data_IF_682031787897
#
_entry.id   IF_682031787897
#
_cell.length_a   1.000
_cell.length_b   1.000
_cell.length_c   1.000
_cell.angle_alpha   90.00
_cell.angle_beta   90.00
_cell.angle_gamma   90.00
#
_symmetry.space_group_name_H-M   'P 1'
#
loop_
_entity.id
_entity.type
_entity.pdbx_description
1 polymer ?
#
# COMPACT_ATOMS: atom_id res chain seq x y z
N UNK A 1 14.12 29.25 -1.61
CA UNK A 1 14.32 28.36 -0.82
C UNK A 1 16.01 27.98 -1.19
N UNK A 2 16.82 28.05 -0.56
CA UNK A 2 18.11 27.57 -0.63
C UNK A 2 18.96 26.86 -0.10
N UNK A 3 19.49 25.12 -0.72
CA UNK A 3 19.78 24.36 0.00
C UNK A 3 20.25 24.88 0.19
N UNK A 4 21.52 24.59 1.57
CA UNK A 4 22.43 24.68 2.13
C UNK A 4 23.27 23.34 2.14
N UNK A 5 24.95 24.03 2.25
CA UNK A 5 25.53 22.68 2.55
C UNK A 5 25.54 21.28 3.63
N UNK A 6 24.97 22.22 5.19
CA UNK A 6 25.10 21.53 5.73
C UNK A 6 23.54 20.11 6.04
N UNK A 7 22.43 20.71 4.86
CA UNK A 7 21.38 19.70 4.39
C UNK A 7 21.89 18.67 3.56
N UNK A 8 22.55 19.13 2.63
CA UNK A 8 23.35 18.22 1.82
C UNK A 8 24.10 16.87 2.00
N UNK A 9 24.23 17.45 3.58
CA UNK A 9 25.51 15.59 4.49
C UNK A 9 24.53 15.17 4.91
N UNK A 10 23.39 15.18 5.03
CA UNK A 10 22.48 14.33 5.47
C UNK A 10 22.01 12.98 5.22
N UNK A 11 22.46 11.84 5.61
CA UNK A 11 23.18 10.71 5.77
C UNK A 11 22.45 9.74 4.64
N UNK A 12 21.04 10.23 4.94
CA UNK A 12 20.00 9.46 3.00
C UNK A 12 20.63 9.87 1.98
N UNK A 13 21.01 11.29 1.76
CA UNK A 13 21.58 11.46 0.87
C UNK A 13 22.80 11.69 0.42
N UNK A 14 23.77 11.27 1.16
CA UNK A 14 24.89 10.46 1.24
C UNK A 14 25.43 9.35 0.06
N UNK A 15 25.90 9.04 -1.12
CA UNK A 15 26.19 7.89 -1.70
C UNK A 15 26.44 6.87 -0.78
N UNK A 16 25.88 5.13 -0.65
CA UNK A 16 26.00 4.10 0.18
C UNK A 16 27.47 4.07 0.14
N UNK A 17 28.30 3.90 1.12
CA UNK A 17 29.47 3.44 1.25
C UNK A 17 29.54 2.14 1.15
N UNK A 18 30.55 1.24 0.90
CA UNK A 18 30.38 -0.29 1.14
C UNK A 18 31.40 -0.31 2.60
N UNK A 19 31.28 -0.04 3.44
CA UNK A 19 32.04 -0.49 4.99
C UNK A 19 32.71 -2.03 4.90
N UNK A 20 34.12 -1.88 5.70
CA UNK A 20 34.09 -3.15 5.32
C UNK A 20 33.70 -4.26 6.78
N UNK A 21 34.03 -5.53 6.25
CA UNK A 21 33.28 -6.34 7.12
C UNK A 21 33.79 -6.49 8.21
N UNK A 22 33.15 -6.90 9.64
CA UNK A 22 33.71 -6.88 10.64
C UNK A 22 34.83 -7.72 11.02
N UNK A 23 35.38 -8.79 11.39
CA UNK A 23 36.23 -9.86 11.51
C UNK A 23 35.14 -10.30 12.63
N UNK A 24 34.89 -11.52 12.55
CA UNK A 24 33.83 -12.43 13.48
C UNK A 24 35.22 -14.52 14.15
N UNK A 25 34.90 -14.26 15.45
CA UNK A 25 35.67 -15.89 14.97
C UNK A 25 34.71 -16.56 14.85
N UNK A 26 33.18 -16.68 14.62
CA UNK A 26 33.03 -18.00 14.57
C UNK A 26 32.33 -17.93 12.83
N UNK A 27 32.70 -18.07 11.69
CA UNK A 27 33.03 -17.61 10.57
C UNK A 27 31.60 -18.69 10.12
N UNK A 28 31.23 -20.32 10.61
CA UNK A 28 30.68 -21.15 10.08
C UNK A 28 29.18 -20.65 10.75
N UNK A 29 28.86 -19.57 11.53
CA UNK A 29 27.37 -18.86 11.44
C UNK A 29 27.26 -17.63 10.69
N UNK A 30 28.23 -17.36 9.60
CA UNK A 30 28.00 -16.74 8.80
C UNK A 30 27.51 -17.23 7.34
N UNK A 31 26.32 -16.61 7.05
CA UNK A 31 25.55 -17.11 5.55
C UNK A 31 25.58 -15.84 5.17
N UNK A 32 25.29 -14.96 5.24
CA UNK A 32 25.35 -13.69 3.89
C UNK A 32 26.36 -12.68 5.30
N UNK A 33 26.82 -11.38 4.29
CA UNK A 33 27.68 -10.37 4.84
C UNK A 33 27.23 -10.23 5.89
N UNK A 34 25.84 -9.97 5.81
CA UNK A 34 25.01 -9.21 6.72
C UNK A 34 24.90 -9.91 8.28
N UNK A 35 25.38 -10.84 8.15
CA UNK A 35 25.48 -11.96 9.42
C UNK A 35 26.69 -11.17 10.24
N UNK A 36 27.66 -11.10 10.07
CA UNK A 36 29.07 -10.31 10.18
C UNK A 36 28.66 -9.28 11.21
N UNK A 37 27.54 -8.12 10.66
CA UNK A 37 27.90 -6.95 11.53
C UNK A 37 26.58 -7.33 12.92
N UNK A 38 26.19 -8.05 12.42
CA UNK A 38 24.81 -8.68 13.82
C UNK A 38 25.99 -9.13 14.64
N UNK A 39 26.40 -10.73 14.05
CA UNK A 39 27.56 -11.32 15.18
C UNK A 39 28.24 -10.36 16.19
N UNK A 40 28.69 -9.32 15.17
CA UNK A 40 29.66 -8.62 16.08
C UNK A 40 29.13 -7.44 16.94
N UNK A 41 27.61 -6.42 16.72
CA UNK A 41 27.15 -6.30 17.62
C UNK A 41 26.32 -6.85 18.88
N UNK A 42 26.02 -8.61 18.67
CA UNK A 42 25.87 -9.39 19.87
C UNK A 42 26.97 -9.07 20.43
N UNK A 43 28.11 -9.51 20.05
CA UNK A 43 29.02 -9.76 21.05
C UNK A 43 29.61 -8.41 21.33
N UNK A 44 29.56 -7.66 21.37
CA UNK A 44 29.45 -6.05 22.11
C UNK A 44 28.73 -6.06 23.29
N UNK A 45 27.11 -6.76 22.92
CA UNK A 45 26.28 -6.73 24.00
C UNK A 45 26.43 -7.67 24.56
N UNK A 46 27.50 -8.67 24.60
CA UNK A 46 27.86 -10.25 25.54
C UNK A 46 26.46 -11.26 25.34
N UNK A 47 25.65 -10.73 23.90
CA UNK A 47 24.23 -11.65 23.62
C UNK A 47 24.67 -12.62 21.90
N UNK A 48 24.56 -14.12 22.08
CA UNK A 48 24.31 -14.70 21.31
C UNK A 48 22.91 -15.00 20.53
N UNK A 49 22.94 -15.48 19.17
CA UNK A 49 21.71 -16.01 18.55
C UNK A 49 20.88 -16.75 19.25
N UNK A 50 19.53 -16.71 18.86
CA UNK A 50 18.26 -17.39 19.85
C UNK A 50 18.25 -19.16 18.92
N UNK A 51 18.77 -20.19 19.68
CA UNK A 51 17.81 -21.02 19.05
C UNK A 51 17.09 -20.92 17.71
N UNK A 52 17.45 -22.21 16.87
CA UNK A 52 17.21 -21.91 15.63
C UNK A 52 15.56 -22.84 16.05
N UNK A 53 14.79 -22.21 15.18
CA UNK A 53 13.10 -22.89 15.40
C UNK A 53 12.87 -24.30 14.66
N UNK A 54 12.01 -25.36 15.95
CA UNK A 54 11.81 -26.50 15.27
C UNK A 54 10.75 -26.71 13.85
N UNK A 55 11.01 -27.45 13.14
CA UNK A 55 10.03 -27.80 11.89
C UNK A 55 9.16 -27.25 11.54
N UNK A 56 7.80 -27.68 12.72
CA UNK A 56 6.86 -27.50 12.72
C UNK A 56 6.64 -25.82 12.99
N UNK A 57 7.44 -25.27 13.45
CA UNK A 57 7.12 -23.80 14.15
C UNK A 57 8.02 -22.89 12.59
N UNK A 58 8.62 -23.32 12.34
CA UNK A 58 8.95 -23.00 10.77
C UNK A 58 8.51 -22.93 9.66
N UNK A 59 7.67 -24.05 9.28
CA UNK A 59 6.73 -24.35 8.00
C UNK A 59 5.31 -23.24 8.36
N UNK A 60 4.98 -23.24 9.38
CA UNK A 60 3.94 -22.49 10.07
C UNK A 60 4.24 -21.02 9.80
N UNK A 61 5.19 -20.48 9.85
CA UNK A 61 5.80 -18.83 9.97
C UNK A 61 5.90 -18.77 8.21
N UNK A 62 6.51 -19.51 7.53
CA UNK A 62 6.58 -19.52 6.01
C UNK A 62 5.66 -19.49 5.34
N UNK A 63 4.51 -20.07 5.38
CA UNK A 63 2.95 -20.57 4.96
C UNK A 63 2.54 -19.21 5.12
N UNK A 64 2.51 -18.44 6.68
CA UNK A 64 1.66 -17.56 6.51
C UNK A 64 2.42 -15.93 6.37
N UNK A 65 3.79 -16.19 6.15
CA UNK A 65 4.68 -15.18 5.59
C UNK A 65 4.65 -14.90 4.35
N UNK A 66 4.56 -15.91 3.51
CA UNK A 66 4.00 -16.13 2.01
C UNK A 66 3.27 -15.86 1.60
N UNK A 67 2.11 -16.59 1.58
CA UNK A 67 0.45 -17.23 1.68
C UNK A 67 -0.50 -16.60 1.98
N UNK A 68 -0.65 -16.32 3.81
CA UNK A 68 -1.31 -15.81 4.65
C UNK A 68 -1.95 -16.85 4.79
N UNK A 69 -1.99 -17.90 4.44
CA UNK A 69 -2.94 -19.35 5.18
C UNK A 69 -2.00 -20.36 5.50
N UNK A 70 -2.84 -21.34 6.71
CA UNK A 70 -2.02 -22.06 7.69
C UNK A 70 -1.66 -22.97 6.63
N UNK A 71 -0.60 -24.12 7.04
CA UNK A 71 -0.35 -25.51 5.98
C UNK A 71 -1.07 -26.54 6.69
N UNK A 72 -1.31 -27.59 6.19
CA UNK A 72 -1.91 -28.71 6.44
C UNK A 72 -1.54 -29.30 7.07
N UNK A 73 -1.85 -30.36 7.98
CA UNK A 73 -1.28 -31.65 9.00
C UNK A 73 -0.20 -32.27 7.82
N UNK A 74 -0.66 -32.68 6.65
CA UNK A 74 0.25 -33.61 5.37
C UNK A 74 1.13 -32.84 5.17
N UNK A 75 1.46 -31.61 4.59
CA UNK A 75 1.98 -30.26 4.78
C UNK A 75 3.32 -30.20 5.76
N UNK A 76 2.54 -30.07 6.78
CA UNK A 76 3.75 -30.14 8.02
C UNK A 76 4.68 -31.07 8.12
N UNK A 77 3.83 -32.84 8.21
CA UNK A 77 4.68 -33.58 8.39
C UNK A 77 5.75 -34.17 7.51
N UNK A 78 5.29 -33.47 5.49
CA UNK A 78 6.10 -33.64 4.73
C UNK A 78 7.40 -32.71 4.81
N UNK A 79 7.00 -31.64 5.44
CA UNK A 79 8.18 -30.96 5.14
C UNK A 79 8.70 -31.05 6.63
N UNK A 80 8.53 -31.42 7.76
CA UNK A 80 9.38 -32.16 8.95
C UNK A 80 10.37 -33.23 8.53
N UNK A 81 9.71 -34.07 7.60
CA UNK A 81 10.68 -35.06 6.99
C UNK A 81 12.01 -34.90 6.48
N UNK A 82 11.49 -33.78 5.45
CA UNK A 82 12.33 -32.97 4.78
C UNK A 82 13.53 -32.49 4.76
N UNK A 83 12.77 -31.49 6.15
CA UNK A 83 13.84 -30.74 6.85
C UNK A 83 14.85 -31.85 7.60
N UNK A 84 13.89 -32.46 8.66
CA UNK A 84 15.09 -34.07 8.94
C UNK A 84 16.49 -34.44 8.71
N UNK A 85 15.95 -34.52 7.31
CA UNK A 85 17.34 -34.97 6.17
C UNK A 85 18.09 -33.85 5.96
N UNK A 86 17.32 -32.65 5.29
CA UNK A 86 18.40 -31.28 4.63
C UNK A 86 17.25 -29.91 5.05
N UNK A 87 17.47 -29.67 6.76
CA UNK A 87 17.19 -28.77 6.67
C UNK A 87 17.10 -27.21 5.69
N UNK A 88 18.07 -26.51 5.24
CA UNK A 88 18.71 -26.03 4.01
C UNK A 88 17.56 -26.31 2.81
N UNK A 89 17.78 -27.20 1.83
CA UNK A 89 17.08 -27.72 0.68
C UNK A 89 15.73 -27.67 0.96
N UNK A 90 14.92 -28.22 1.89
CA UNK A 90 13.55 -28.45 2.43
C UNK A 90 12.93 -26.87 2.61
N UNK A 91 13.56 -25.95 2.96
CA UNK A 91 13.49 -24.31 3.07
C UNK A 91 12.96 -23.62 1.61
N UNK A 92 14.61 -24.07 1.01
CA UNK A 92 14.45 -23.44 -0.42
C UNK A 92 13.17 -23.71 -1.49
N UNK A 93 12.93 -25.54 -1.17
CA UNK A 93 12.01 -25.78 -2.16
C UNK A 93 11.01 -25.68 -1.60
N UNK A 94 10.23 -25.33 -0.07
CA UNK A 94 9.22 -24.35 0.24
C UNK A 94 8.87 -23.48 -0.35
N UNK A 95 9.69 -22.49 -0.36
CA UNK A 95 9.86 -21.53 -0.72
C UNK A 95 9.64 -21.32 -2.03
N UNK A 96 9.96 -21.83 -2.54
CA UNK A 96 10.19 -21.99 -4.39
C UNK A 96 8.45 -22.07 -4.55
N UNK A 97 8.06 -23.70 -3.80
CA UNK A 97 6.47 -23.90 -4.05
C UNK A 97 5.65 -22.12 -3.66
N UNK A 98 5.68 -22.19 -2.62
CA UNK A 98 5.21 -21.15 -2.41
C UNK A 98 5.12 -20.02 -2.66
N UNK A 99 5.96 -19.62 -3.62
CA UNK A 99 6.56 -18.14 -4.58
C UNK A 99 5.49 -18.63 -5.56
N UNK A 100 5.63 -19.68 -6.11
CA UNK A 100 5.26 -20.30 -7.09
C UNK A 100 3.17 -20.46 -7.35
N UNK A 101 2.97 -20.08 -5.90
CA UNK A 101 1.75 -19.96 -5.63
C UNK A 101 0.96 -18.69 -6.09
N UNK A 102 -0.46 -19.06 -6.61
CA UNK A 102 -1.33 -18.01 -6.60
C UNK A 102 -1.62 -16.78 -5.42
N UNK A 103 -1.59 -17.79 -4.41
CA UNK A 103 -1.84 -16.95 -3.18
C UNK A 103 -0.60 -16.28 -2.91
N UNK A 104 0.31 -15.84 -3.52
CA UNK A 104 1.75 -15.31 -3.00
C UNK A 104 0.97 -13.77 -3.35
N UNK A 105 0.78 -13.62 -4.72
CA UNK A 105 0.33 -12.19 -5.49
C UNK A 105 -0.98 -11.55 -4.11
N UNK A 106 -2.06 -12.56 -4.06
CA UNK A 106 -3.24 -11.95 -3.08
C UNK A 106 -2.51 -12.24 -1.96
N UNK A 107 -1.66 -12.45 -0.98
CA UNK A 107 -1.57 -12.19 -0.22
C UNK A 107 -0.17 -10.95 -0.03
N UNK A 108 0.38 -10.80 -0.82
CA UNK A 108 1.38 -9.34 -0.91
C UNK A 108 1.37 -8.44 -1.63
N UNK A 109 -0.65 -8.13 -2.87
CA UNK A 109 -1.27 -7.04 -3.56
C UNK A 109 -1.73 -6.53 -1.80
N UNK A 110 -2.28 -7.24 -0.68
CA UNK A 110 -2.87 -6.43 0.00
C UNK A 110 -1.90 -5.04 0.75
N UNK A 111 -0.49 -5.60 1.12
CA UNK A 111 0.22 -4.74 1.61
C UNK A 111 0.64 -3.51 0.63
N UNK A 112 0.52 -3.73 -1.01
CA UNK A 112 0.95 -2.26 -1.60
C UNK A 112 -0.67 -1.82 -1.86
N UNK A 113 -1.74 -2.41 -2.08
CA UNK A 113 -2.93 -1.93 -1.85
C UNK A 113 -3.36 -0.34 -0.90
N UNK A 114 -2.38 -1.25 0.62
CA UNK A 114 -2.85 -0.32 1.51
C UNK A 114 -1.66 0.86 1.48
N UNK A 115 -1.02 1.05 0.76
CA UNK A 115 0.18 1.93 0.30
C UNK A 115 -0.69 2.95 -1.09
N UNK A 116 -1.12 1.86 -1.79
CA UNK A 116 -1.77 2.69 -2.72
C UNK A 116 -3.49 3.33 -2.16
N UNK A 117 -3.90 3.05 -0.99
CA UNK A 117 -5.22 3.59 -0.42
C UNK A 117 -5.85 3.01 -1.14
N UNK A 118 -6.28 1.81 -1.26
CA UNK A 118 -7.25 1.30 -2.34
C UNK A 118 -8.49 0.74 -1.33
N UNK A 119 -9.52 1.34 -2.20
CA UNK A 119 -10.83 1.09 -1.86
C UNK A 119 -11.85 0.41 -2.92
N UNK A 120 -12.51 -0.22 -2.71
CA UNK A 120 -13.98 -0.99 -3.62
C UNK A 120 -14.95 0.56 -3.43
N UNK A 121 -14.52 1.72 -2.98
CA UNK A 121 -15.54 2.43 -2.46
C UNK A 121 -15.07 3.95 -2.98
N UNK A 122 -15.65 4.62 -3.22
CA UNK A 122 -15.40 6.25 -3.15
C UNK A 122 -14.44 6.63 -1.49
N UNK A 123 -15.25 6.17 -0.67
CA UNK A 123 -15.27 6.99 1.01
C UNK A 123 -15.85 8.22 0.71
N UNK A 124 -15.67 8.89 1.79
CA UNK A 124 -16.45 10.03 2.06
C UNK A 124 -17.72 9.91 2.79
N UNK A 125 -18.54 10.94 2.70
CA UNK A 125 -19.65 11.06 3.14
C UNK A 125 -20.81 10.56 1.74
N UNK A 126 -20.42 10.61 0.53
CA UNK A 126 -21.09 10.36 -0.47
C UNK A 126 -20.80 8.66 -0.81
N UNK A 127 -20.01 8.23 -0.12
CA UNK A 127 -19.34 6.75 -0.11
C UNK A 127 -20.17 5.94 -1.15
N UNK A 128 -19.41 5.70 -2.31
CA UNK A 128 -20.21 4.85 -3.91
C UNK A 128 -19.13 3.76 -4.50
N UNK A 129 -20.22 2.64 -4.39
CA UNK A 129 -19.73 1.82 -4.87
C UNK A 129 -18.16 2.05 -6.27
N UNK A 130 -17.27 1.86 -6.39
CA UNK A 130 -16.27 2.00 -7.58
C UNK A 130 -16.19 0.30 -8.09
N UNK A 131 -17.37 0.00 -8.90
CA UNK A 131 -17.67 -1.16 -9.90
C UNK A 131 -16.52 -1.48 -10.70
N UNK A 132 -15.21 -0.73 -11.03
CA UNK A 132 -14.40 -0.85 -11.47
C UNK A 132 -13.12 -1.26 -11.03
N UNK A 133 -12.89 -0.66 -9.72
CA UNK A 133 -11.95 -0.58 -8.91
C UNK A 133 -10.93 -1.91 -8.83
N UNK A 134 -11.87 -3.25 -8.88
CA UNK A 134 -11.11 -4.09 -8.57
C UNK A 134 -10.19 -4.61 -9.95
N UNK A 135 -10.44 -3.97 -11.28
CA UNK A 135 -9.10 -3.84 -12.14
C UNK A 135 -7.50 -3.93 -11.59
N UNK A 136 -7.82 -2.77 -10.88
CA UNK A 136 -6.13 -2.31 -10.38
C UNK A 136 -5.79 -3.21 -9.15
N UNK A 137 -6.48 -3.49 -8.57
CA UNK A 137 -6.53 -4.68 -7.50
C UNK A 137 -5.99 -5.96 -7.93
N UNK A 138 -6.73 -6.48 -9.29
CA UNK A 138 -6.27 -7.34 -9.91
C UNK A 138 -5.12 -7.33 -10.74
N UNK A 139 -4.26 -5.72 -11.23
CA UNK A 139 -3.30 -6.28 -11.83
C UNK A 139 -1.95 -6.05 -10.98
N UNK A 140 -2.26 -5.55 -9.51
CA UNK A 140 -1.20 -5.91 -8.52
C UNK A 140 -1.04 -7.25 -7.98
N UNK A 141 -1.86 -8.23 -8.16
CA UNK A 141 -2.11 -9.47 -7.74
C UNK A 141 -1.15 -10.09 -8.58
N UNK A 142 -1.41 -9.83 -10.01
CA UNK A 142 -1.40 -10.38 -11.23
C UNK A 142 0.49 -10.07 -11.26
N UNK A 143 0.87 -8.45 -11.08
CA UNK A 143 2.22 -8.10 -11.16
C UNK A 143 3.45 -8.86 -10.44
N UNK A 144 2.32 -9.40 -8.88
CA UNK A 144 3.13 -10.24 -8.21
C UNK A 144 3.78 -11.11 -8.66
N UNK A 145 2.45 -11.97 -8.90
CA UNK A 145 2.67 -13.69 -9.47
C UNK A 145 3.77 -13.95 -10.58
N UNK A 146 3.49 -12.88 -11.43
CA UNK A 146 4.18 -12.47 -12.79
C UNK A 146 5.89 -12.54 -12.76
N UNK A 147 5.95 -11.85 -11.43
CA UNK A 147 7.20 -11.28 -11.46
C UNK A 147 7.83 -10.09 -12.30
N UNK A 148 6.65 -9.42 -12.55
CA UNK A 148 6.74 -8.22 -13.05
C UNK A 148 7.60 -6.93 -12.83
N UNK A 149 8.96 -6.53 -13.65
CA UNK A 149 10.22 -5.75 -13.13
C UNK A 149 9.75 -4.67 -12.63
N UNK A 150 10.28 -3.95 -11.71
CA UNK A 150 9.85 -3.12 -10.59
C UNK A 150 9.87 -2.23 -10.99
N UNK A 151 10.38 -1.50 -12.65
CA UNK A 151 10.86 -0.38 -13.18
C UNK A 151 9.41 -0.42 -14.00
N UNK A 152 9.15 -1.12 -14.68
CA UNK A 152 7.88 -1.41 -15.16
C UNK A 152 6.59 -1.14 -14.62
N UNK A 153 6.51 -2.26 -13.42
CA UNK A 153 5.34 -1.69 -12.27
C UNK A 153 5.44 -0.33 -11.83
N UNK A 154 6.11 -0.17 -11.68
CA UNK A 154 6.31 1.99 -11.41
C UNK A 154 5.49 2.40 -12.25
N UNK A 155 6.10 2.70 -13.79
CA UNK A 155 5.81 3.37 -14.72
C UNK A 155 4.43 3.31 -15.56
N UNK A 156 3.98 2.17 -15.40
CA UNK A 156 2.40 1.84 -15.85
C UNK A 156 1.37 1.87 -14.74
N UNK A 157 2.08 2.10 -13.14
CA UNK A 157 0.58 2.40 -12.35
C UNK A 157 1.13 4.32 -12.51
N UNK A 158 2.26 4.92 -13.25
CA UNK A 158 1.74 6.04 -13.04
C UNK A 158 1.42 6.85 -14.47
N UNK A 159 1.82 6.51 -15.71
CA UNK A 159 1.45 6.86 -16.59
C UNK A 159 1.05 5.78 -17.92
N UNK A 160 0.64 4.05 -17.14
CA UNK A 160 -0.12 3.16 -18.25
C UNK A 160 -0.77 3.24 -18.70
N UNK A 161 -1.77 4.17 -18.66
CA UNK A 161 -2.67 4.83 -20.11
C UNK A 161 -2.28 5.47 -21.23
N UNK A 162 -1.37 6.63 -21.12
CA UNK A 162 -0.51 6.82 -21.97
C UNK A 162 0.78 6.40 -22.35
N UNK A 163 1.20 5.56 -21.77
CA UNK A 163 2.12 4.15 -22.29
C UNK A 163 1.78 3.00 -23.45
N UNK A 164 0.85 3.03 -22.89
CA UNK A 164 0.08 1.79 -23.50
C UNK A 164 -1.33 1.83 -23.42
N UNK A 165 -1.74 2.73 -24.07
CA UNK A 165 -3.68 2.59 -23.86
C UNK A 165 -4.12 1.60 -24.51
N UNK A 166 -3.93 0.70 -25.30
CA UNK A 166 -4.35 -0.44 -26.28
C UNK A 166 -4.27 -1.59 -25.51
N UNK A 167 -3.66 -1.24 -23.93
CA UNK A 167 -3.18 -2.89 -23.11
C UNK A 167 -4.08 -2.32 -21.91
N UNK A 168 -5.21 -3.61 -21.77
CA UNK A 168 -6.45 -2.93 -20.56
C UNK A 168 -5.40 -3.25 -19.09
N UNK A 169 -4.36 -3.81 -19.39
CA UNK A 169 -3.19 -3.88 -17.70
C UNK A 169 -2.91 -2.86 -17.92
N UNK A 170 -2.24 -2.07 -18.39
CA UNK A 170 -1.37 -0.76 -18.23
C UNK A 170 -2.67 0.35 -18.16
N UNK A 171 -3.76 -0.07 -18.93
CA UNK A 171 -4.76 1.51 -17.97
C UNK A 171 -5.19 0.81 -16.41
N UNK A 172 -5.39 -0.60 -16.05
CA UNK A 172 -6.01 -0.68 -14.65
C UNK A 172 -4.86 -0.57 -13.92
N UNK A 173 -3.69 -0.61 -14.30
CA UNK A 173 -2.21 -0.25 -13.45
C UNK A 173 -2.26 1.46 -13.27
N UNK A 174 -2.61 2.42 -14.06
CA UNK A 174 -3.18 3.68 -13.48
C UNK A 174 -3.88 4.47 -12.39
N UNK A 175 -4.84 3.01 -11.78
CA UNK A 175 -5.74 2.92 -10.68
C UNK A 175 -5.17 4.08 -9.85
N UNK A 176 -3.39 3.48 -9.41
CA UNK A 176 -2.84 4.12 -8.49
C UNK A 176 -3.06 4.84 -8.43
N UNK A 177 -2.95 5.94 -9.29
CA UNK A 177 -2.81 7.67 -9.00
C UNK A 177 -4.68 8.20 -8.91
N UNK A 178 -5.67 7.39 -8.51
CA UNK A 178 -7.40 7.38 -8.43
C UNK A 178 -7.64 6.52 -7.62
N UNK A 179 -6.60 5.81 -6.48
CA UNK A 179 -6.80 4.39 -5.83
C UNK A 179 -7.79 5.19 -4.39
N UNK A 180 -6.96 6.30 -4.06
CA UNK A 180 -7.61 7.14 -2.45
C UNK A 180 -9.16 7.65 -2.91
N UNK A 181 -9.11 8.77 -1.80
CA UNK A 181 -10.76 8.37 -1.60
C UNK A 181 -10.92 9.88 -2.82
N UNK A 182 -12.58 10.03 -3.14
CA UNK A 182 -12.94 10.64 -4.32
C UNK A 182 -14.05 11.20 -3.84
N UNK A 183 -14.34 12.67 -3.68
CA UNK A 183 -15.42 13.00 -3.47
C UNK A 183 -16.99 13.02 -4.35
N UNK A 184 -17.29 12.53 -4.62
CA UNK A 184 -18.60 12.08 -5.19
C UNK A 184 -19.43 13.39 -5.18
N UNK A 185 -19.28 14.47 -6.39
CA UNK A 185 -19.72 15.92 -6.36
C UNK A 185 -21.31 16.08 -7.09
N UNK A 186 -22.31 17.01 -6.55
CA UNK A 186 -23.30 16.67 -6.99
C UNK A 186 -23.21 17.66 -8.59
N UNK A 187 -24.51 18.14 -9.05
CA UNK A 187 -24.44 18.94 -10.35
C UNK A 187 -24.68 20.19 -9.69
N UNK A 188 -24.79 20.64 -8.65
CA UNK A 188 -25.74 22.00 -8.01
C UNK A 188 -24.41 22.52 -7.31
N UNK A 189 -23.39 22.13 -7.24
CA UNK A 189 -22.19 22.81 -6.72
C UNK A 189 -21.79 24.01 -7.89
N UNK A 190 -21.07 24.87 -6.81
CA UNK A 190 -20.37 26.02 -7.26
C UNK A 190 -19.08 25.59 -8.50
N UNK A 191 -18.50 26.64 -9.43
CA UNK A 191 -17.21 26.03 -9.82
C UNK A 191 -16.22 26.35 -9.23
N UNK A 192 -15.95 26.79 -8.00
CA UNK A 192 -15.09 27.26 -6.48
C UNK A 192 -15.13 25.91 -6.34
N UNK A 193 -16.34 25.21 -5.40
CA UNK A 193 -15.84 23.81 -4.82
C UNK A 193 -15.76 22.81 -5.91
N UNK A 194 -15.95 22.42 -7.18
CA UNK A 194 -15.08 21.30 -7.92
C UNK A 194 -13.72 22.19 -8.40
N UNK A 195 -14.03 22.86 -8.14
CA UNK A 195 -12.28 23.76 -8.17
C UNK A 195 -11.29 23.16 -6.90
N UNK A 196 -11.38 23.55 -6.11
CA UNK A 196 -11.32 22.96 -4.89
C UNK A 196 -10.88 21.53 -4.42
N UNK A 197 -11.96 20.98 -5.01
CA UNK A 197 -11.67 19.23 -4.75
C UNK A 197 -11.20 18.77 -5.77
N UNK A 198 -10.50 19.21 -7.23
CA UNK A 198 -9.77 18.90 -7.86
C UNK A 198 -8.21 18.95 -7.29
N UNK A 199 -7.73 20.07 -6.42
CA UNK A 199 -6.90 20.65 -5.78
C UNK A 199 -6.54 19.48 -4.52
N UNK A 200 -7.48 18.73 -4.22
CA UNK A 200 -7.45 17.65 -3.16
C UNK A 200 -6.97 16.44 -3.71
N UNK A 201 -7.81 16.08 -5.02
CA UNK A 201 -7.33 14.92 -6.42
C UNK A 201 -5.85 15.01 -6.28
N UNK A 202 -5.31 16.15 -6.58
CA UNK A 202 -4.19 16.28 -6.94
C UNK A 202 -2.81 16.54 -5.92
N UNK A 203 -3.08 17.11 -5.09
CA UNK A 203 -2.44 16.41 -3.74
C UNK A 203 -2.62 15.37 -3.30
N UNK A 204 -3.19 14.70 -3.18
CA UNK A 204 -3.76 13.16 -2.85
C UNK A 204 -2.66 12.60 -3.33
N UNK A 205 -2.68 12.94 -5.19
CA UNK A 205 -1.69 11.93 -6.06
C UNK A 205 -0.45 12.21 -5.97
N UNK A 206 0.30 13.35 -5.56
CA UNK A 206 1.61 13.86 -5.41
C UNK A 206 1.86 13.37 -3.84
N UNK A 207 1.20 13.45 -2.99
CA UNK A 207 1.33 12.82 -1.64
C UNK A 207 1.47 11.25 -1.80
N UNK A 208 0.65 10.16 -2.13
CA UNK A 208 0.63 8.84 -2.13
C UNK A 208 1.86 9.21 -2.81
N UNK A 209 1.95 9.50 -4.17
CA UNK A 209 3.14 9.14 -4.92
C UNK A 209 4.43 9.02 -4.52
N UNK A 210 4.68 10.35 -3.43
CA UNK A 210 5.77 10.95 -3.26
C UNK A 210 6.51 9.85 -1.78
N UNK A 211 5.32 9.27 -1.32
CA UNK A 211 4.90 7.82 -0.28
C UNK A 211 5.98 6.38 -0.64
N UNK A 212 4.75 6.55 -1.58
CA UNK A 212 4.97 4.69 -2.54
C UNK A 212 6.14 4.62 -2.77
N UNK A 213 6.49 5.85 -4.07
CA UNK A 213 7.60 5.80 -4.69
C UNK A 213 9.02 5.95 -4.48
N UNK A 214 8.82 6.74 -3.71
CA UNK A 214 9.97 8.14 -3.23
C UNK A 214 10.43 7.79 -1.66
N UNK A 215 9.64 7.44 -0.92
CA UNK A 215 9.67 7.22 0.69
C UNK A 215 9.57 8.61 0.89
N UNK A 216 8.75 9.72 0.67
CA UNK A 216 9.04 11.28 0.78
C UNK A 216 7.66 11.46 1.11
N UNK A 217 7.58 12.33 2.34
CA UNK A 217 6.11 12.81 2.39
C UNK A 217 5.95 14.13 1.97
N UNK A 218 5.89 14.17 0.67
CA UNK A 218 5.48 15.41 -0.18
C UNK A 218 4.42 16.54 0.55
N UNK A 219 3.32 15.92 0.96
CA UNK A 219 2.04 16.84 1.49
C UNK A 219 2.41 17.89 2.20
N UNK A 220 3.42 18.05 2.89
CA UNK A 220 3.99 19.54 3.51
C UNK A 220 3.76 20.67 2.73
N UNK A 221 4.50 20.56 1.42
CA UNK A 221 4.80 21.30 0.55
C UNK A 221 3.17 22.00 0.48
N UNK A 222 2.47 21.64 0.57
CA UNK A 222 0.93 22.15 -0.40
C UNK A 222 0.35 23.46 0.62
N UNK A 223 0.64 23.87 1.72
CA UNK A 223 0.92 24.69 2.80
C UNK A 223 1.74 25.78 3.00
N UNK A 224 2.96 25.05 2.53
CA UNK A 224 4.01 26.04 3.51
C UNK A 224 4.97 25.31 2.09
N UNK A 225 6.10 26.54 2.48
CA UNK A 225 7.13 26.30 1.03
C UNK A 225 8.36 25.67 2.00
N UNK A 226 8.45 24.70 2.86
CA UNK A 226 9.37 24.26 3.85
C UNK A 226 8.19 22.72 4.09
N UNK A 227 9.32 21.53 4.21
CA UNK A 227 8.88 20.60 4.74
C UNK A 227 9.45 20.38 6.21
N UNK A 228 9.48 20.31 7.38
CA UNK A 228 10.00 20.21 8.20
C UNK A 228 10.06 18.64 8.73
N UNK A 229 10.21 17.76 7.54
CA UNK A 229 10.78 16.76 7.26
C UNK A 229 12.54 16.86 6.23
N UNK A 230 13.35 16.71 7.23
CA UNK A 230 14.74 16.72 6.27
C UNK A 230 14.51 15.75 5.18
N UNK A 231 14.26 16.06 3.79
CA UNK A 231 13.27 15.23 2.81
C UNK A 231 13.30 16.15 1.41
N UNK A 232 13.80 17.00 0.65
CA UNK A 232 13.48 18.14 -0.50
C UNK A 232 14.34 17.43 -1.65
N UNK A 233 13.10 16.81 -2.47
CA UNK A 233 13.60 17.21 -3.67
C UNK A 233 13.02 18.12 -4.91
N UNK A 234 13.40 18.61 -5.68
CA UNK A 234 12.89 19.79 -6.61
C UNK A 234 14.55 19.92 -7.44
N UNK A 235 14.21 20.03 -8.85
CA UNK A 235 15.03 20.15 -9.77
C UNK A 235 14.16 19.84 -11.02
N UNK A 236 13.02 20.66 -11.29
CA UNK A 236 12.76 21.28 -12.86
C UNK A 236 11.31 21.72 -12.64
N UNK A 237 11.12 22.95 -12.65
CA UNK A 237 10.19 23.76 -13.10
C UNK A 237 10.59 25.58 -12.95
N UNK A 238 11.15 25.93 -13.91
CA UNK A 238 11.94 27.21 -14.11
C UNK A 238 11.83 27.62 -15.13
N UNK A 239 10.81 27.91 -16.11
CA UNK A 239 10.88 29.16 -16.79
C UNK A 239 9.50 29.64 -16.88
N UNK A 240 8.64 30.67 -16.20
CA UNK A 240 7.97 31.51 -16.22
C UNK A 240 8.02 33.06 -15.52
N UNK A 241 7.89 34.22 -15.76
CA UNK A 241 8.22 35.23 -14.89
C UNK A 241 6.92 35.16 -14.22
N UNK A 242 6.80 36.76 -12.64
CA UNK A 242 6.00 36.56 -12.15
C UNK A 242 5.56 38.27 -12.96
N UNK A 243 3.95 37.89 -12.64
CA UNK A 243 3.40 39.15 -12.91
C UNK A 243 3.29 39.91 -11.75
N UNK A 244 3.43 41.61 -12.17
CA UNK A 244 3.80 42.24 -10.60
C UNK A 244 2.42 42.46 -9.73
N UNK A 245 2.97 42.60 -8.37
CA UNK A 245 2.09 42.92 -7.14
C UNK A 245 1.70 44.64 -7.12
N UNK A 246 0.65 44.64 -6.02
CA UNK A 246 0.26 45.98 -6.14
C UNK A 246 -0.84 45.25 -4.41
N UNK A 247 -0.25 45.60 -3.15
CA UNK A 247 0.00 46.72 -2.51
C UNK A 247 -1.44 46.80 -1.77
N UNK A 248 -1.63 46.87 -0.42
CA UNK A 248 -1.06 47.96 0.98
C UNK A 248 -1.24 47.11 1.99
N UNK A 249 -0.37 47.54 2.76
CA UNK A 249 0.16 47.13 4.23
C UNK A 249 -1.16 48.29 5.22
N UNK A 250 -1.41 47.56 6.49
CA UNK A 250 -1.62 48.57 7.33
C UNK A 250 -1.58 47.87 8.98
N UNK A 251 -0.87 48.39 9.79
CA UNK A 251 -0.41 48.34 10.84
C UNK A 251 -1.52 48.64 11.89
N UNK A 252 -1.42 48.07 12.94
CA UNK A 252 -2.48 48.59 14.25
C UNK A 252 -2.01 47.32 15.86
N UNK A 253 -1.15 48.49 16.20
CA UNK A 253 -1.12 47.91 17.44
C UNK A 253 -2.21 48.94 18.67
N UNK A 254 -2.10 47.68 19.90
CA UNK A 254 -2.38 48.65 20.89
C UNK A 254 -3.04 47.28 22.03
N UNK A 255 -2.14 46.55 22.99
CA UNK A 255 -1.96 46.31 24.29
C UNK A 255 -2.72 45.52 25.39
N UNK A 256 -2.11 44.67 25.88
CA UNK A 256 -2.76 43.46 27.04
C UNK A 256 -4.12 44.39 28.40
N UNK A 257 -3.78 43.02 28.61
CA UNK A 257 -5.16 43.32 30.14
C UNK A 257 -5.42 41.97 30.85
N UNK A 258 -4.59 41.70 31.35
CA UNK A 258 -4.86 40.13 32.33
C UNK A 258 -5.73 40.44 33.58
N UNK A 259 -6.64 39.12 33.40
CA UNK A 259 -7.41 39.12 34.48
C UNK A 259 -8.30 37.34 34.65
N UNK A 260 -7.57 36.54 35.34
CA UNK A 260 -8.33 35.41 35.97
C UNK A 260 -8.80 35.54 37.61
N UNK A 261 -9.29 34.51 37.83
CA UNK A 261 -10.21 33.19 37.66
C UNK A 261 -11.45 32.53 38.55
N UNK A 262 -11.81 31.27 37.82
CA UNK A 262 -12.97 31.18 38.58
C UNK A 262 -13.14 29.39 38.24
N UNK A 263 -12.58 28.65 39.63
CA UNK A 263 -12.46 27.38 39.97
C UNK A 263 -13.57 26.54 39.11
N UNK A 264 -12.81 25.12 39.23
CA UNK A 264 -12.93 23.48 39.56
C UNK A 264 -14.31 23.22 39.48
N UNK A 265 -14.27 22.03 38.84
CA UNK A 265 -15.27 20.95 39.02
C UNK A 265 -14.18 19.89 38.76
N UNK A 266 -14.37 18.71 39.43
CA UNK A 266 -13.60 16.91 39.56
C UNK A 266 -15.00 15.99 39.08
N UNK A 267 -14.05 15.20 38.44
CA UNK A 267 -14.75 13.44 38.18
C UNK A 267 -15.04 13.44 36.92
N UNK A 268 -14.61 12.54 36.33
CA UNK A 268 -14.40 10.83 36.75
C UNK A 268 -13.77 10.18 35.43
N UNK A 269 -12.66 9.08 36.17
CA UNK A 269 -12.21 8.09 35.86
C UNK A 269 -13.10 7.20 34.97
N UNK A 270 -13.25 6.51 33.77
CA UNK A 270 -13.70 5.03 33.49
C UNK A 270 -12.77 4.27 32.30
N UNK A 271 -12.41 3.46 33.09
CA UNK A 271 -11.92 2.19 32.13
C UNK A 271 -11.93 1.99 30.77
N UNK A 272 -10.54 1.69 30.43
CA UNK A 272 -9.95 1.14 29.15
C UNK A 272 -11.26 -0.63 28.69
N UNK A 273 -11.32 -1.06 27.57
CA UNK A 273 -11.86 -2.17 26.93
C UNK A 273 -11.60 -2.17 25.75
N UNK A 274 -10.97 -3.22 25.75
CA UNK A 274 -10.72 -4.37 24.65
C UNK A 274 -11.70 -4.31 23.24
N UNK A 275 -11.57 -3.60 22.01
CA UNK A 275 -12.27 -4.00 20.79
C UNK A 275 -11.96 -4.06 19.49
N UNK A 276 -11.09 -5.03 19.20
CA UNK A 276 -10.26 -5.32 18.51
C UNK A 276 -10.49 -7.21 17.45
N UNK A 277 -11.06 -7.62 17.95
CA UNK A 277 -11.51 -8.72 17.38
C UNK A 277 -12.79 -8.99 16.91
N UNK A 278 -14.33 -7.94 16.76
CA UNK A 278 -15.24 -8.47 16.18
C UNK A 278 -15.74 -7.83 14.68
N UNK A 279 -15.14 -6.70 14.33
CA UNK A 279 -15.29 -5.83 12.99
C UNK A 279 -15.12 -7.14 11.44
N UNK A 280 -13.93 -7.51 11.87
CA UNK A 280 -13.28 -8.24 10.78
C UNK A 280 -14.22 -9.39 10.29
N UNK A 281 -14.72 -9.97 10.87
CA UNK A 281 -15.60 -11.45 10.65
C UNK A 281 -17.51 -10.53 9.62
N UNK A 282 -17.52 -9.67 10.12
CA UNK A 282 -18.91 -9.08 9.81
C UNK A 282 -18.69 -8.69 8.01
N UNK A 283 -17.55 -8.13 7.71
CA UNK A 283 -17.26 -7.76 6.57
C UNK A 283 -17.22 -8.87 5.13
N UNK A 284 -16.76 -10.00 5.64
CA UNK A 284 -16.84 -11.48 5.01
C UNK A 284 -17.82 -11.86 5.18
N UNK A 285 -19.03 -11.67 5.88
CA UNK A 285 -20.17 -12.43 6.25
C UNK A 285 -20.88 -11.97 5.01
N UNK A 286 -21.06 -10.32 4.93
CA UNK A 286 -21.75 -9.52 4.22
C UNK A 286 -21.03 -9.67 2.84
N UNK A 287 -20.30 -9.93 2.64
CA UNK A 287 -19.75 -10.48 1.18
C UNK A 287 -20.49 -11.75 0.72
N UNK A 288 -20.31 -12.64 1.03
CA UNK A 288 -20.83 -13.75 0.96
C UNK A 288 -22.54 -13.80 0.37
N UNK A 289 -22.97 -13.15 1.58
CA UNK A 289 -24.17 -12.90 1.21
C UNK A 289 -24.55 -11.92 0.12
N UNK A 290 -23.82 -11.35 -0.04
CA UNK A 290 -24.08 -10.53 -1.59
C UNK A 290 -23.87 -11.06 -3.07
N UNK A 291 -22.85 -11.83 -2.72
CA UNK A 291 -22.40 -13.02 -3.92
C UNK A 291 -23.48 -14.08 -4.39
N UNK A 292 -23.85 -14.52 -2.80
CA UNK A 292 -25.03 -15.72 -3.04
C UNK A 292 -26.33 -14.97 -3.90
N UNK A 293 -26.96 -13.52 -3.15
CA UNK A 293 -27.97 -12.55 -3.90
C UNK A 293 -27.99 -12.28 -5.67
N UNK A 294 -26.75 -12.40 -5.28
CA UNK A 294 -26.26 -12.03 -7.08
C UNK A 294 -26.57 -13.09 -8.15
N UNK A 295 -26.39 -14.36 -7.46
CA UNK A 295 -26.14 -15.95 -8.23
C UNK A 295 -27.50 -16.30 -8.08
N UNK A 296 -28.27 -15.88 -7.45
CA UNK A 296 -30.23 -16.29 -7.52
C UNK A 296 -30.91 -15.11 -8.54
N UNK A 297 -30.15 -14.12 -8.30
CA UNK A 297 -30.99 -13.06 -9.64
C UNK A 297 -30.77 -13.17 -10.85
N UNK A 298 -29.52 -14.20 -11.37
CA UNK A 298 -29.29 -14.97 -12.32
C UNK A 298 -30.17 -15.86 -13.32
N UNK A 299 -30.18 -16.72 -11.86
CA UNK A 299 -30.95 -17.95 -12.04
C UNK A 299 -32.41 -17.50 -12.51
N UNK A 300 -33.35 -16.68 -11.85
CA UNK A 300 -34.70 -16.35 -12.68
C UNK A 300 -35.09 -15.92 -14.00
N UNK A 301 -33.93 -15.95 -15.02
CA UNK A 301 -34.38 -15.48 -16.07
C UNK A 301 -34.47 -16.19 -17.54
N UNK A 302 -35.03 -17.56 -17.08
CA UNK A 302 -35.09 -18.79 -18.42
C UNK A 302 -36.43 -18.86 -17.90
N UNK A 303 -37.81 -18.91 -18.79
CA UNK A 303 -38.95 -19.72 -19.26
C UNK A 303 -40.05 -18.82 -18.92
N UNK A 304 -40.31 -18.29 -20.42
CA UNK A 304 -41.61 -18.16 -21.09
C UNK A 304 -41.45 -18.12 -22.67
N UNK A 305 -41.89 -18.87 -23.09
CA UNK A 305 -42.17 -18.71 -24.91
C UNK A 305 -43.42 -18.31 -25.42
N UNK A 306 -43.28 -18.34 -26.57
CA UNK A 306 -44.65 -18.49 -27.64
C UNK A 306 -44.03 -18.13 -28.73
N UNK A 307 -43.50 -19.19 -30.21
CA UNK A 307 -44.63 -19.73 -30.63
C UNK A 307 -44.60 -19.78 -32.22
N UNK A 308 -44.59 -21.08 -32.30
CA UNK A 308 -44.35 -21.45 -34.07
C UNK A 308 -43.75 -21.05 -35.13
N UNK A 309 -42.87 -21.20 -36.03
CA UNK A 309 -43.66 -21.82 -37.45
C UNK A 309 -42.09 -22.59 -38.12
N UNK A 310 -42.86 -23.44 -38.84
CA UNK A 310 -41.88 -24.31 -39.74
C UNK A 310 -41.21 -23.34 -40.93
N UNK A 311 -40.01 -24.27 -40.77
CA UNK A 311 -39.81 -23.88 -42.43
C UNK A 311 -38.33 -24.87 -42.22
N UNK A 312 -38.43 -25.61 -43.46
CA UNK A 312 -37.56 -26.37 -44.01
C UNK A 312 -35.93 -25.90 -44.53
N UNK A 313 -34.92 -27.58 -44.04
CA UNK A 313 -34.19 -27.30 -44.80
C UNK A 313 -33.70 -27.25 -46.08
N UNK A 314 -32.45 -26.14 -46.63
CA UNK A 314 -32.33 -27.16 -47.77
C UNK A 314 -30.56 -26.58 -47.79
N UNK A 315 -29.75 -26.96 -48.26
CA UNK A 315 -28.21 -26.89 -48.01
C UNK A 315 -27.57 -25.95 -49.27
N UNK A 316 -26.85 -25.41 -48.97
CA UNK A 316 -25.47 -24.80 -50.11
C UNK A 316 -24.58 -24.26 -49.15
#
# INVERSE_FOLDING_TARGET
MIVTDDDRKHWSYLPLKSPPLPSVKNAASVRTPVDRFILARLREKKLGLSPQAGAQKLVRRIYFDLIGLPPTPEQVESFARQFAKSPRSAVESLVDELLASPHYGERWARHWLDVARYADSDGQEGDADRRTAHHYRDFIIRSLNDDLAFDTFVRLQLAGDELEPDNPQAVAATGFIVAGTHAVLGDNLMEEERTRERFNDLDDMITTTGVAMLGLTLGCARCHDHKYERGSVARAARRSPPLSRGGSEMEGRIRHGAKAPGRLVKGSEETTRDGGAAGENRCFENQRRRESAAEERSGGQKGKGSGGKIFQRTEG
#
